data_IF_979909706066
#
_entry.id   IF_979909706066
#
_cell.length_a   1.000
_cell.length_b   1.000
_cell.length_c   1.000
_cell.angle_alpha   90.00
_cell.angle_beta   90.00
_cell.angle_gamma   90.00
#
_symmetry.space_group_name_H-M   'P 1'
#
loop_
_entity.id
_entity.type
_entity.pdbx_description
1 polymer ?
#
# COMPACT_ATOMS: atom_id res chain seq x y z
N UNK A 1 -17.26 -39.16 -32.68
CA UNK A 1 -16.02 -38.29 -32.00
C UNK A 1 -16.10 -38.80 -30.15
N UNK A 2 -15.90 -39.73 -30.03
CA UNK A 2 -15.77 -40.28 -28.46
C UNK A 2 -14.65 -41.46 -28.69
N UNK A 3 -13.09 -41.41 -28.75
CA UNK A 3 -12.15 -41.97 -28.82
C UNK A 3 -10.85 -41.37 -28.55
N UNK A 4 -10.69 -39.98 -27.92
CA UNK A 4 -9.62 -39.47 -27.30
C UNK A 4 -9.25 -38.96 -26.16
N UNK A 5 -10.33 -39.60 -25.67
CA UNK A 5 -10.12 -39.16 -23.93
C UNK A 5 -9.45 -40.52 -23.40
N UNK A 6 -8.86 -41.23 -23.75
CA UNK A 6 -8.47 -42.48 -23.72
C UNK A 6 -6.77 -42.76 -23.16
N UNK A 7 -6.01 -41.61 -23.38
CA UNK A 7 -4.81 -41.46 -23.75
C UNK A 7 -3.82 -40.56 -22.67
N UNK A 8 -4.82 -40.38 -21.75
CA UNK A 8 -3.96 -39.99 -20.27
C UNK A 8 -3.94 -41.14 -19.14
N UNK A 9 -2.80 -41.42 -18.88
CA UNK A 9 -1.94 -42.10 -18.20
C UNK A 9 -2.63 -42.00 -16.63
N UNK A 10 -3.78 -42.10 -16.17
CA UNK A 10 -3.89 -41.80 -14.58
C UNK A 10 -3.05 -42.70 -13.70
N UNK A 11 -1.57 -42.37 -13.70
CA UNK A 11 -0.57 -43.29 -12.68
C UNK A 11 -1.23 -43.12 -11.33
N UNK A 12 -1.65 -43.56 -10.60
CA UNK A 12 -2.22 -44.11 -9.08
C UNK A 12 -1.04 -43.94 -8.36
N UNK A 13 0.30 -44.31 -8.31
CA UNK A 13 0.87 -43.87 -7.48
C UNK A 13 1.46 -42.53 -7.33
N UNK A 14 1.59 -41.71 -8.06
CA UNK A 14 1.93 -39.79 -7.70
C UNK A 14 0.62 -39.27 -7.25
N UNK A 15 -0.46 -39.65 -7.09
CA UNK A 15 -1.85 -39.40 -6.41
C UNK A 15 -1.51 -39.69 -5.01
N UNK A 16 -0.85 -40.92 -4.53
CA UNK A 16 -1.22 -41.26 -3.24
C UNK A 16 0.12 -40.32 -2.52
N UNK A 17 1.00 -40.40 -3.28
CA UNK A 17 2.93 -40.28 -2.36
C UNK A 17 1.94 -38.60 -2.25
N UNK A 18 0.95 -37.69 -2.70
CA UNK A 18 0.76 -35.86 -2.94
C UNK A 18 0.01 -35.86 -1.84
N UNK A 19 -0.99 -36.97 -1.84
CA UNK A 19 -1.98 -37.01 -0.80
C UNK A 19 -1.83 -37.20 0.24
N UNK A 20 -0.41 -38.44 0.57
CA UNK A 20 0.07 -38.34 1.63
C UNK A 20 0.48 -37.17 2.64
N UNK A 21 1.62 -36.89 1.98
CA UNK A 21 2.11 -35.32 1.87
C UNK A 21 1.05 -34.31 2.27
N UNK A 22 0.14 -34.03 1.96
CA UNK A 22 -0.96 -33.66 2.04
C UNK A 22 -1.66 -33.54 3.20
N UNK A 23 -2.05 -34.36 3.38
CA UNK A 23 -3.12 -34.63 5.05
C UNK A 23 -1.74 -34.26 6.16
N UNK A 24 -0.51 -34.53 6.03
CA UNK A 24 0.33 -34.56 7.21
C UNK A 24 1.45 -33.06 7.30
N UNK A 25 1.59 -32.49 6.08
CA UNK A 25 2.43 -31.16 5.76
C UNK A 25 1.32 -30.21 5.96
N UNK A 26 0.15 -29.83 5.19
CA UNK A 26 -0.62 -28.95 5.55
C UNK A 26 -1.29 -28.46 7.00
N UNK A 27 -1.52 -29.52 7.29
CA UNK A 27 -1.75 -29.07 9.08
C UNK A 27 -0.83 -28.18 9.96
N UNK A 28 0.34 -28.82 9.50
CA UNK A 28 1.39 -28.23 10.39
C UNK A 28 1.44 -27.03 9.83
N UNK A 29 2.14 -26.95 8.59
CA UNK A 29 2.23 -25.21 7.60
C UNK A 29 1.30 -24.33 8.60
N UNK A 30 -0.08 -24.67 8.39
CA UNK A 30 -1.24 -23.84 9.22
C UNK A 30 -1.01 -23.57 10.66
N UNK A 31 -0.51 -24.12 11.38
CA UNK A 31 0.08 -23.99 12.40
C UNK A 31 1.43 -23.33 12.60
N UNK A 32 2.46 -23.19 11.94
CA UNK A 32 3.61 -22.27 11.15
C UNK A 32 3.06 -20.85 10.52
N UNK A 33 2.04 -20.84 10.04
CA UNK A 33 1.48 -19.71 9.10
C UNK A 33 0.66 -18.84 10.55
N UNK A 34 0.07 -19.52 11.43
CA UNK A 34 -0.37 -18.44 12.19
C UNK A 34 0.48 -18.14 13.53
N UNK A 35 1.37 -19.00 13.72
CA UNK A 35 2.12 -18.69 14.67
C UNK A 35 3.14 -17.63 14.02
N UNK A 36 3.57 -17.78 13.01
CA UNK A 36 4.61 -16.25 12.20
C UNK A 36 3.66 -15.19 12.22
N UNK A 37 2.47 -15.47 11.84
CA UNK A 37 1.46 -13.85 11.61
C UNK A 37 1.27 -13.48 13.24
N UNK A 38 0.95 -14.45 14.00
CA UNK A 38 0.54 -13.97 15.58
C UNK A 38 1.90 -13.34 15.92
N UNK A 39 3.00 -13.86 15.99
CA UNK A 39 4.35 -13.10 16.63
C UNK A 39 4.97 -11.89 15.70
N UNK A 40 4.40 -11.72 14.49
CA UNK A 40 4.60 -10.46 13.43
C UNK A 40 3.92 -9.59 14.37
N UNK A 41 2.80 -9.57 14.36
CA UNK A 41 2.03 -8.61 15.00
C UNK A 41 2.53 -8.16 16.05
N UNK A 42 2.86 -8.83 17.32
CA UNK A 42 3.43 -8.62 18.51
C UNK A 42 4.80 -8.32 18.65
N UNK A 43 5.49 -8.45 17.69
CA UNK A 43 7.06 -7.89 17.12
C UNK A 43 6.86 -6.56 16.59
N UNK A 44 5.80 -5.99 15.79
CA UNK A 44 5.47 -4.87 15.56
C UNK A 44 5.13 -4.01 16.63
N UNK A 45 4.54 -4.40 17.31
CA UNK A 45 3.53 -3.56 18.27
C UNK A 45 4.69 -3.02 19.32
N UNK A 46 5.85 -3.38 19.60
CA UNK A 46 6.84 -3.13 20.29
C UNK A 46 8.02 -2.63 19.49
N UNK A 47 8.69 -2.67 18.06
CA UNK A 47 9.27 -2.15 17.48
C UNK A 47 8.42 -0.52 16.77
N UNK A 48 7.36 -0.67 17.83
CA UNK A 48 6.90 0.80 17.26
C UNK A 48 6.41 1.42 15.68
N UNK A 49 7.07 0.21 14.37
CA UNK A 49 6.55 0.65 13.40
C UNK A 49 5.50 0.19 12.95
N UNK A 50 3.97 -0.12 13.45
CA UNK A 50 3.07 -0.30 13.63
C UNK A 50 2.61 1.66 13.28
N UNK A 51 3.22 2.50 14.73
CA UNK A 51 2.41 4.17 14.39
C UNK A 51 2.93 4.52 12.95
N UNK A 52 3.56 3.84 12.05
CA UNK A 52 3.84 4.11 10.77
C UNK A 52 2.79 4.02 9.77
N UNK A 53 2.16 2.68 9.98
CA UNK A 53 1.23 2.37 9.42
C UNK A 53 -0.06 1.80 9.42
N UNK A 54 -0.51 2.78 10.57
CA UNK A 54 -1.61 2.27 11.63
C UNK A 54 -1.96 3.91 12.21
N UNK A 55 -3.60 4.25 12.69
CA UNK A 55 -4.03 4.84 13.42
C UNK A 55 -3.66 4.29 14.92
N UNK A 56 -2.96 5.27 15.92
CA UNK A 56 -2.88 4.88 17.13
C UNK A 56 -3.94 3.96 17.98
N UNK A 57 -5.17 4.26 17.49
CA UNK A 57 -6.53 3.60 17.86
C UNK A 57 -6.30 2.05 17.91
N UNK A 58 -5.84 1.70 17.05
CA UNK A 58 -6.09 0.44 16.36
C UNK A 58 -4.99 -0.67 16.84
N UNK A 59 -4.33 -0.08 17.57
CA UNK A 59 -2.91 -0.93 18.17
C UNK A 59 -3.47 -2.02 18.86
N UNK A 60 -3.98 -1.44 19.89
CA UNK A 60 -5.03 -2.78 20.75
C UNK A 60 -5.74 -3.82 20.01
N UNK A 61 -6.30 -3.57 18.77
CA UNK A 61 -6.84 -4.69 18.24
C UNK A 61 -5.92 -5.56 17.34
N UNK A 62 -5.23 -4.50 16.72
CA UNK A 62 -3.79 -5.29 16.24
C UNK A 62 -3.40 -6.62 17.14
N UNK A 63 -3.00 -6.24 18.55
CA UNK A 63 -2.19 -6.85 19.46
C UNK A 63 -3.32 -8.05 20.16
N UNK A 64 -4.67 -8.17 20.37
CA UNK A 64 -5.35 -8.79 20.25
C UNK A 64 -5.62 -9.72 19.39
N UNK A 65 -5.56 -9.35 17.90
CA UNK A 65 -5.38 -10.11 16.79
C UNK A 65 -4.15 -11.24 16.89
N UNK A 66 -2.95 -10.70 17.22
CA UNK A 66 -1.68 -11.44 17.44
C UNK A 66 -2.08 -12.58 18.76
N UNK A 67 -2.32 -12.15 19.88
CA UNK A 67 -2.67 -13.25 20.94
C UNK A 67 -3.93 -14.27 20.48
N UNK A 68 -4.51 -13.96 19.54
CA UNK A 68 -5.72 -15.16 19.03
C UNK A 68 -4.90 -15.76 18.10
N UNK A 69 -4.08 -15.14 17.18
CA UNK A 69 -3.57 -16.20 16.49
C UNK A 69 -2.59 -17.34 17.08
N UNK A 70 -1.80 -16.39 18.31
CA UNK A 70 -1.21 -17.34 19.17
C UNK A 70 -1.82 -18.92 19.67
N UNK A 71 -2.81 -17.77 20.28
CA UNK A 71 -3.93 -19.16 20.68
C UNK A 71 -4.54 -20.04 19.76
N UNK A 72 -4.87 -19.92 18.91
CA UNK A 72 -5.00 -21.00 17.83
C UNK A 72 -4.18 -21.67 17.52
N UNK A 73 -3.05 -21.43 16.74
CA UNK A 73 -2.13 -21.73 16.59
C UNK A 73 -1.62 -23.03 17.88
N UNK A 74 -1.77 -22.73 19.17
CA UNK A 74 -1.05 -23.66 19.60
C UNK A 74 -2.27 -24.37 20.61
N UNK A 75 -3.68 -24.30 20.33
CA UNK A 75 -5.09 -25.26 20.32
C UNK A 75 -4.34 -25.90 19.27
N UNK A 76 -4.65 -25.79 18.15
CA UNK A 76 -4.44 -26.50 16.83
C UNK A 76 -3.07 -27.77 16.87
N UNK A 77 -1.82 -26.90 17.69
CA UNK A 77 -0.60 -27.86 17.53
C UNK A 77 -1.37 -28.90 18.89
N UNK A 78 -1.33 -28.89 20.08
CA UNK A 78 -1.98 -29.51 20.97
C UNK A 78 -3.04 -30.68 20.58
N UNK A 79 -4.20 -30.43 19.10
CA UNK A 79 -4.88 -31.02 18.78
C UNK A 79 -4.09 -32.17 17.72
N UNK A 80 -3.40 -31.77 16.81
CA UNK A 80 -2.35 -32.09 16.13
C UNK A 80 -1.15 -33.65 16.89
N UNK A 81 -0.68 -33.34 18.16
CA UNK A 81 -0.16 -33.84 19.41
C UNK A 81 -0.94 -34.83 19.84
N UNK A 82 -1.89 -34.56 20.19
CA UNK A 82 -2.77 -35.38 20.93
C UNK A 82 -4.24 -36.39 20.12
N UNK A 83 -4.19 -36.31 18.74
CA UNK A 83 -5.30 -36.98 17.65
C UNK A 83 -4.49 -37.18 16.40
N UNK A 84 -4.24 -38.31 16.07
CA UNK A 84 -3.53 -38.29 14.90
C UNK A 84 -4.67 -38.67 13.47
N UNK A 85 -5.50 -37.81 14.14
CA UNK A 85 -6.86 -37.77 13.28
C UNK A 85 -7.08 -36.34 13.32
N UNK A 86 -6.70 -35.47 12.79
CA UNK A 86 -7.03 -34.57 12.27
C UNK A 86 -8.21 -34.50 11.16
N UNK A 87 -9.19 -34.44 11.42
CA UNK A 87 -10.34 -34.69 10.35
C UNK A 87 -10.58 -32.77 10.52
N UNK A 88 -10.05 -32.79 9.07
CA UNK A 88 -10.08 -31.10 8.45
C UNK A 88 -11.56 -31.07 8.60
N UNK A 89 -11.94 -30.18 9.10
CA UNK A 89 -13.15 -29.45 8.98
C UNK A 89 -13.87 -29.39 7.63
N UNK A 90 -14.89 -30.52 7.53
CA UNK A 90 -15.19 -30.68 6.14
C UNK A 90 -16.23 -29.42 6.24
N UNK A 91 -16.27 -28.70 6.37
CA UNK A 91 -16.76 -27.19 5.91
C UNK A 91 -17.12 -27.48 4.96
N UNK A 92 -18.35 -27.57 3.47
CA UNK A 92 -18.30 -27.81 2.10
C UNK A 92 -18.22 -25.95 2.34
N UNK A 93 -16.67 -25.47 2.23
CA UNK A 93 -16.62 -24.33 0.78
C UNK A 93 -15.85 -24.99 0.00
N UNK A 94 -16.70 -24.76 -1.21
CA UNK A 94 -16.05 -24.41 -2.78
C UNK A 94 -15.15 -23.86 -2.89
N UNK A 95 -13.84 -24.68 -2.61
CA UNK A 95 -12.16 -23.79 -2.75
C UNK A 95 -12.63 -24.29 -4.66
N UNK A 96 -12.46 -22.94 -5.05
CA UNK A 96 -11.50 -22.92 -6.35
C UNK A 96 -10.03 -23.11 -6.84
N UNK A 97 -9.31 -23.26 -5.51
CA UNK A 97 -8.33 -23.31 -5.20
C UNK A 97 -7.83 -24.54 -5.07
N UNK A 98 -6.68 -25.39 -5.07
CA UNK A 98 -6.81 -26.89 -4.21
C UNK A 98 -6.30 -26.25 -3.17
N UNK A 99 -6.55 -27.41 -2.01
CA UNK A 99 -6.66 -27.25 -0.32
C UNK A 99 -4.92 -26.94 0.03
N UNK A 100 -4.32 -26.24 0.46
CA UNK A 100 -3.03 -25.73 0.79
C UNK A 100 -2.35 -24.93 0.13
N UNK A 101 -3.11 -24.65 -1.01
CA UNK A 101 -1.98 -23.08 -1.87
C UNK A 101 -2.59 -22.21 -0.99
N UNK A 102 -3.17 -21.71 -0.57
CA UNK A 102 -3.84 -20.34 0.57
C UNK A 102 -3.09 -20.36 1.82
N UNK A 103 -2.79 -21.35 2.69
CA UNK A 103 -1.61 -21.49 3.64
C UNK A 103 -0.20 -21.36 2.91
N UNK A 104 0.14 -21.81 2.40
CA UNK A 104 1.26 -21.76 1.84
C UNK A 104 1.95 -20.30 1.46
N UNK A 105 1.22 -19.25 0.48
CA UNK A 105 1.24 -18.47 0.56
C UNK A 105 1.70 -16.97 1.30
N UNK A 106 0.01 -17.95 2.35
CA UNK A 106 -0.04 -16.75 3.51
C UNK A 106 1.56 -17.06 4.62
N UNK A 107 2.28 -18.38 4.37
CA UNK A 107 3.66 -18.60 5.16
C UNK A 107 4.68 -17.83 4.44
N UNK A 108 4.23 -17.35 3.26
CA UNK A 108 6.09 -17.03 2.12
C UNK A 108 5.64 -15.76 2.63
N UNK A 109 4.14 -14.54 2.69
CA UNK A 109 3.53 -13.48 2.68
C UNK A 109 4.62 -13.21 3.94
N UNK A 110 3.80 -14.25 5.36
CA UNK A 110 4.39 -13.91 6.58
C UNK A 110 6.21 -13.51 6.92
N UNK A 111 7.03 -14.52 5.63
CA UNK A 111 8.21 -14.88 5.60
C UNK A 111 8.52 -13.29 5.54
N UNK A 112 7.94 -13.26 4.21
CA UNK A 112 8.81 -11.85 3.29
C UNK A 112 8.44 -10.56 4.33
N UNK A 113 7.87 -10.19 5.07
CA UNK A 113 6.87 -9.09 5.88
C UNK A 113 7.84 -9.21 6.74
N UNK A 114 8.60 -10.38 7.44
CA UNK A 114 9.34 -10.53 8.78
C UNK A 114 11.02 -9.97 8.16
N UNK A 115 11.37 -9.91 6.64
CA UNK A 115 12.72 -9.76 6.05
C UNK A 115 12.11 -8.23 5.39
N UNK A 116 11.29 -7.59 4.74
CA UNK A 116 11.43 -6.34 4.48
C UNK A 116 10.91 -5.43 5.97
N UNK A 117 11.40 -4.81 6.27
CA UNK A 117 11.33 -3.57 6.78
C UNK A 117 10.11 -2.46 6.42
N UNK A 118 9.28 -2.09 6.97
CA UNK A 118 8.41 -1.51 6.54
C UNK A 118 9.11 0.37 6.58
N UNK A 119 8.69 0.76 5.63
CA UNK A 119 9.59 1.84 5.16
C UNK A 119 8.33 3.16 4.77
N UNK A 120 8.61 4.14 5.93
CA UNK A 120 7.61 5.22 5.10
C UNK A 120 7.79 6.02 4.57
N UNK A 121 7.18 6.72 3.76
CA UNK A 121 7.14 7.64 2.44
C UNK A 121 7.83 9.06 2.92
N UNK A 122 8.98 9.12 2.91
CA UNK A 122 9.92 10.04 3.31
C UNK A 122 9.76 11.31 2.50
N UNK A 123 9.93 12.71 2.80
CA UNK A 123 10.19 13.45 1.76
C UNK A 123 10.83 13.36 0.55
N UNK A 124 11.89 12.42 0.57
CA UNK A 124 13.27 12.50 -0.33
C UNK A 124 12.00 11.51 -1.75
N UNK A 125 11.07 10.70 -1.64
CA UNK A 125 10.28 10.08 -2.38
C UNK A 125 9.06 11.10 -2.86
N UNK A 126 9.50 12.46 -2.90
CA UNK A 126 8.59 13.66 -3.18
C UNK A 126 9.34 14.24 -3.93
N UNK A 127 10.52 14.39 -3.64
CA UNK A 127 11.47 14.96 -4.57
C UNK A 127 11.72 14.27 -6.02
N UNK A 128 11.80 12.86 -5.92
CA UNK A 128 11.97 11.96 -7.11
C UNK A 128 10.92 12.19 -7.92
N UNK A 129 9.82 12.75 -8.23
CA UNK A 129 8.48 12.74 -8.54
C UNK A 129 8.62 13.71 -9.59
N UNK A 130 9.19 14.43 -9.85
CA UNK A 130 9.62 15.35 -11.42
C UNK A 130 8.61 16.74 -11.12
N UNK A 131 8.92 17.65 -11.36
CA UNK A 131 8.43 18.58 -11.71
C UNK A 131 7.11 18.43 -12.11
N UNK A 132 6.06 18.90 -12.21
CA UNK A 132 4.59 19.10 -12.68
C UNK A 132 4.20 20.15 -13.38
N UNK A 133 4.59 20.52 -14.69
CA UNK A 133 3.88 22.19 -15.21
C UNK A 133 2.72 22.09 -14.97
N UNK A 134 1.70 21.29 -14.10
CA UNK A 134 0.14 21.26 -13.89
C UNK A 134 -0.15 20.66 -12.97
N UNK A 135 -1.09 21.94 -11.76
CA UNK A 135 -1.52 21.64 -10.45
C UNK A 135 -2.39 20.35 -10.55
N UNK A 136 -2.02 19.62 -9.59
CA UNK A 136 -3.13 18.30 -9.78
C UNK A 136 -4.68 18.95 -9.78
N UNK A 137 -5.54 18.89 -10.79
CA UNK A 137 -6.78 18.81 -10.84
C UNK A 137 -7.44 18.07 -9.32
N UNK A 138 -7.02 17.51 -8.58
CA UNK A 138 -7.38 17.16 -6.88
C UNK A 138 -7.89 18.01 -6.01
N UNK A 139 -8.90 18.97 -6.31
CA UNK A 139 -9.90 19.22 -5.11
C UNK A 139 -10.21 20.98 -6.44
N UNK A 140 -11.43 21.21 -6.88
CA UNK A 140 -12.48 22.00 -6.78
C UNK A 140 -12.43 22.31 -5.40
N UNK A 141 -12.18 22.64 -4.09
CA UNK A 141 -12.75 23.23 -3.44
C UNK A 141 -13.36 24.26 -4.08
N UNK A 142 -14.45 24.62 -3.84
CA UNK A 142 -15.18 25.63 -4.11
C UNK A 142 -14.79 27.23 -3.25
N UNK A 143 -14.04 27.44 -3.68
CA UNK A 143 -13.73 28.66 -2.25
C UNK A 143 -14.61 29.71 -2.73
N UNK A 144 -14.83 29.85 -1.91
CA UNK A 144 -16.29 31.04 -1.99
C UNK A 144 -15.54 32.44 -2.51
N UNK A 145 -16.33 32.81 -3.37
CA UNK A 145 -16.15 34.18 -4.24
C UNK A 145 -15.10 35.36 -4.31
N UNK A 146 -13.86 35.28 -4.59
CA UNK A 146 -13.30 36.90 -4.64
C UNK A 146 -13.79 37.45 -3.24
N UNK A 147 -12.71 37.33 -2.55
CA UNK A 147 -11.97 39.03 -1.68
C UNK A 147 -11.17 39.45 -3.23
N UNK A 148 -11.36 40.73 -3.03
CA UNK A 148 -10.09 41.34 -3.92
C UNK A 148 -8.97 41.92 -3.28
N UNK A 149 -8.28 40.45 -3.38
CA UNK A 149 -6.89 40.37 -2.71
C UNK A 149 -5.84 40.79 -3.86
N UNK A 150 -5.23 42.55 -3.34
CA UNK A 150 -4.61 43.05 -3.85
C UNK A 150 -3.46 42.36 -4.41
N UNK A 151 -2.88 42.72 -6.16
CA UNK A 151 -1.92 42.00 -6.73
C UNK A 151 -0.73 41.71 -5.81
N UNK A 152 -0.39 42.14 -5.13
CA UNK A 152 1.18 42.60 -4.01
C UNK A 152 0.77 41.48 -3.38
N UNK A 153 -0.28 41.31 -2.67
CA UNK A 153 -0.84 40.39 -1.24
C UNK A 153 -0.74 38.70 -2.18
N UNK A 154 -0.80 38.55 -3.61
CA UNK A 154 -1.15 37.51 -4.17
C UNK A 154 0.43 36.52 -3.82
N UNK A 155 -0.07 35.16 -3.66
CA UNK A 155 0.84 34.15 -3.42
C UNK A 155 1.08 33.39 -4.87
N UNK A 156 2.38 32.81 -5.27
CA UNK A 156 2.68 31.84 -6.50
C UNK A 156 1.44 31.06 -7.05
N UNK A 157 0.81 30.56 -6.12
CA UNK A 157 -0.07 29.50 -6.55
C UNK A 157 -1.55 29.94 -6.68
N UNK A 158 -2.23 31.31 -6.05
CA UNK A 158 -3.04 32.05 -6.25
C UNK A 158 -2.81 32.83 -7.69
N UNK A 159 -1.79 33.11 -8.01
CA UNK A 159 -1.18 33.69 -9.54
C UNK A 159 -1.42 32.51 -10.44
N UNK A 160 -1.01 31.53 -10.11
CA UNK A 160 -0.92 30.25 -11.01
C UNK A 160 -2.56 29.57 -11.53
N UNK A 161 -3.69 29.71 -10.29
CA UNK A 161 -4.70 29.79 -10.13
C UNK A 161 -5.51 31.13 -10.91
N UNK A 162 -4.99 32.01 -11.02
CA UNK A 162 -5.91 33.56 -11.61
C UNK A 162 -5.89 33.07 -13.38
N UNK A 163 -4.40 32.74 -13.54
CA UNK A 163 -4.28 32.55 -14.60
C UNK A 163 -4.95 31.30 -15.93
N UNK A 164 -4.54 30.32 -14.97
CA UNK A 164 -5.65 28.89 -15.25
C UNK A 164 -7.01 29.30 -15.37
N UNK A 165 -7.50 29.98 -14.37
CA UNK A 165 -8.98 30.28 -14.79
C UNK A 165 -9.31 31.26 -15.46
N UNK A 166 -8.73 32.46 -15.93
CA UNK A 166 -8.63 33.69 -16.71
C UNK A 166 -7.36 33.64 -17.77
N UNK A 167 -7.43 33.28 -18.46
CA UNK A 167 -6.03 33.51 -19.40
C UNK A 167 -5.57 34.54 -20.04
N UNK A 168 -6.33 35.32 -19.89
CA UNK A 168 -5.92 36.82 -20.58
C UNK A 168 -5.25 37.63 -20.21
N UNK A 169 -3.88 38.20 -21.44
CA UNK A 169 -2.66 38.28 -20.70
C UNK A 169 -2.86 39.80 -20.42
N UNK A 170 -3.95 40.73 -21.43
CA UNK A 170 -4.27 41.92 -21.34
C UNK A 170 -4.64 42.88 -20.03
N UNK A 171 -5.35 41.41 -18.95
CA UNK A 171 -5.83 41.76 -17.96
C UNK A 171 -5.20 42.00 -16.77
N UNK A 172 -3.87 41.57 -16.91
CA UNK A 172 -2.67 41.49 -15.50
C UNK A 172 -1.62 42.15 -16.06
N UNK A 173 -1.73 43.30 -17.13
CA UNK A 173 -0.84 43.99 -17.66
C UNK A 173 -0.30 44.83 -16.61
N UNK A 174 0.85 45.63 -16.21
CA UNK A 174 1.20 46.68 -15.21
C UNK A 174 0.73 46.15 -13.66
N UNK A 175 -0.03 44.98 -13.29
CA UNK A 175 0.12 44.91 -11.72
C UNK A 175 1.67 44.30 -10.78
N UNK A 176 1.43 44.95 -10.23
CA UNK A 176 2.57 44.49 -9.14
C UNK A 176 2.74 42.90 -8.48
N UNK A 177 3.64 42.26 -8.74
CA UNK A 177 3.76 40.86 -8.59
C UNK A 177 5.07 40.96 -7.11
N UNK A 178 4.32 40.59 -6.33
CA UNK A 178 5.41 40.08 -4.95
C UNK A 178 5.78 38.67 -5.14
N UNK A 179 6.56 37.41 -5.56
CA UNK A 179 5.76 36.03 -5.05
C UNK A 179 7.85 35.87 -4.84
N UNK A 180 7.43 34.52 -4.17
CA UNK A 180 8.89 33.81 -3.58
C UNK A 180 8.44 32.00 -4.43
N UNK A 181 9.57 31.57 -4.33
CA UNK A 181 10.20 30.48 -4.89
C UNK A 181 11.41 30.22 -5.15
N UNK A 182 11.38 29.05 -5.67
CA UNK A 182 12.85 28.29 -6.29
C UNK A 182 12.56 28.56 -8.02
N UNK A 183 14.18 29.22 -8.69
CA UNK A 183 13.90 29.63 -9.66
C UNK A 183 14.48 28.34 -10.52
N UNK A 184 14.30 27.02 -11.28
CA UNK A 184 14.48 26.20 -12.37
C UNK A 184 15.16 27.04 -14.14
N UNK A 185 16.56 27.13 -13.87
CA UNK A 185 17.10 27.50 -15.17
C UNK A 185 16.93 25.92 -16.31
N UNK A 186 16.58 26.12 -17.21
CA UNK A 186 15.76 24.76 -18.19
C UNK A 186 16.44 25.46 -19.44
N UNK A 187 17.55 24.31 -20.32
CA UNK A 187 18.31 24.53 -21.21
C UNK A 187 17.58 24.80 -22.67
N UNK A 188 16.16 25.06 -22.63
CA UNK A 188 15.19 25.18 -23.06
C UNK A 188 14.97 26.46 -23.47
N UNK A 189 14.71 26.80 -22.51
CA UNK A 189 14.08 28.60 -22.08
C UNK A 189 15.15 29.64 -22.50
N UNK A 190 14.80 30.65 -23.07
CA UNK A 190 15.45 31.81 -23.71
C UNK A 190 16.10 33.10 -22.35
N UNK A 191 17.10 33.11 -22.58
CA UNK A 191 18.05 33.81 -21.45
C UNK A 191 17.11 34.85 -20.62
N UNK A 192 16.16 35.48 -21.33
CA UNK A 192 15.18 36.34 -20.56
C UNK A 192 14.14 35.67 -19.52
N UNK A 193 13.89 34.72 -19.76
CA UNK A 193 12.78 33.99 -19.40
C UNK A 193 13.32 32.79 -17.81
N UNK A 194 12.35 32.59 -16.77
CA UNK A 194 12.95 31.80 -16.03
C UNK A 194 11.75 31.33 -15.76
N UNK A 195 11.76 29.73 -15.09
CA UNK A 195 10.78 28.96 -14.55
C UNK A 195 11.11 29.65 -12.80
N UNK A 196 9.70 29.83 -12.41
CA UNK A 196 9.49 29.76 -10.87
C UNK A 196 8.60 28.63 -10.26
N UNK A 197 8.95 27.86 -9.19
CA UNK A 197 8.41 26.62 -8.81
C UNK A 197 8.08 27.45 -7.21
N UNK A 198 7.36 26.57 -6.63
CA UNK A 198 7.14 26.51 -5.30
C UNK A 198 6.80 24.96 -4.87
N UNK A 199 6.77 24.52 -4.64
CA UNK A 199 6.28 23.39 -3.20
C UNK A 199 5.09 23.45 -2.35
N UNK A 200 3.80 22.82 -3.14
CA UNK A 200 2.95 22.72 -1.94
C UNK A 200 2.46 21.59 -1.32
N UNK A 201 2.63 21.53 0.10
CA UNK A 201 1.79 20.12 0.40
C UNK A 201 0.75 20.40 1.20
N UNK A 202 -0.01 19.63 0.32
CA UNK A 202 -1.82 20.06 0.61
C UNK A 202 -2.34 19.13 1.76
N UNK A 203 -1.67 17.42 1.51
CA UNK A 203 -2.16 17.23 2.95
C UNK A 203 -1.12 16.46 3.51
N UNK A 204 -0.21 15.56 2.56
CA UNK A 204 0.84 14.98 3.39
C UNK A 204 2.10 15.01 2.38
N UNK A 205 3.21 14.70 2.78
CA UNK A 205 3.99 14.75 1.49
C UNK A 205 4.33 13.93 0.50
N UNK A 206 3.51 13.04 0.32
CA UNK A 206 3.00 12.05 -0.79
C UNK A 206 2.44 12.76 -1.77
N UNK A 207 1.90 13.98 -1.45
CA UNK A 207 1.09 15.10 -2.57
C UNK A 207 1.70 16.41 -2.38
N UNK A 208 2.93 16.11 -2.28
CA UNK A 208 3.59 17.45 -2.24
C UNK A 208 4.31 17.49 -4.34
N UNK A 209 3.83 17.88 -4.95
CA UNK A 209 4.07 18.82 -6.07
C UNK A 209 4.66 20.29 -5.88
N UNK A 210 6.07 19.94 -6.75
CA UNK A 210 7.05 21.15 -7.21
C UNK A 210 5.72 22.22 -8.03
#
# INVERSE_FOLDING_TARGET
>A
MNKLQQLIPQNPQISRFGQFYHQQLVPWLDVFALFLWGTLFIRYRFTGELRLLIHPNYFNLVFGAGIVFLVMSGMRMGHLLQNKQTQLPQGQHITLFPPGLGTGLLTVVAILAFLIPPRVLTSEVALQRGVRESLPVTQIETQTFYTDIKPEERTLVEWVRTLNAYPEPDAYSEQPVNVTGFVIHTPDLPEDYLFLARFVITCCAVDASP
#
